data_IF_625014272681
#
_entry.id   IF_625014272681
#
_cell.length_a   1.000
_cell.length_b   1.000
_cell.length_c   1.000
_cell.angle_alpha   90.00
_cell.angle_beta   90.00
_cell.angle_gamma   90.00
#
_symmetry.space_group_name_H-M   'P 1'
#
loop_
_entity.id
_entity.type
_entity.pdbx_description
1 polymer ?
#
# COMPACT_ATOMS: atom_id res chain seq x y z
N UNK A 1 14.10 4.28 -5.58
CA UNK A 1 13.09 4.83 -6.64
C UNK A 1 11.68 4.38 -6.41
N UNK A 2 10.32 4.74 -6.46
CA UNK A 2 9.11 4.47 -6.73
C UNK A 2 9.33 3.72 -7.35
N UNK A 3 10.25 2.81 -8.25
CA UNK A 3 10.14 1.82 -9.41
C UNK A 3 11.01 0.62 -8.87
N UNK A 4 11.59 0.72 -7.77
CA UNK A 4 12.30 -0.28 -7.24
C UNK A 4 11.51 -0.69 -5.78
N UNK A 5 10.34 0.09 -5.17
CA UNK A 5 9.96 -0.30 -4.24
C UNK A 5 8.90 -1.48 -3.98
N UNK A 6 8.36 -1.79 -5.66
CA UNK A 6 7.51 -2.18 -5.94
C UNK A 6 8.00 -2.61 -7.16
N UNK A 7 8.74 -2.93 -7.95
CA UNK A 7 9.41 -3.39 -9.02
C UNK A 7 8.75 -3.44 -10.58
N UNK A 8 8.50 -2.31 -10.51
CA UNK A 8 7.68 -1.11 -11.68
C UNK A 8 9.25 -0.84 -12.66
N UNK A 9 8.37 -1.31 -14.06
CA UNK A 9 9.19 -0.43 -14.59
C UNK A 9 7.60 0.61 -15.24
N UNK A 10 8.12 1.99 -15.08
CA UNK A 10 7.04 3.21 -15.26
C UNK A 10 7.93 3.75 -16.48
N UNK A 11 7.05 3.72 -17.73
CA UNK A 11 7.39 4.84 -19.11
C UNK A 11 6.29 5.88 -18.40
N UNK A 12 7.19 6.88 -18.27
CA UNK A 12 6.51 8.33 -18.03
C UNK A 12 6.93 9.10 -19.32
N UNK A 13 7.76 9.15 -19.89
CA UNK A 13 8.35 9.74 -20.63
C UNK A 13 7.51 11.29 -21.30
N UNK A 14 6.29 10.85 -21.79
CA UNK A 14 4.84 11.68 -22.33
C UNK A 14 4.35 12.03 -21.46
N UNK A 15 4.38 11.69 -20.08
CA UNK A 15 2.98 12.07 -18.67
C UNK A 15 3.60 13.43 -18.30
N UNK A 16 2.80 14.21 -17.60
CA UNK A 16 3.05 15.49 -16.98
C UNK A 16 3.37 15.25 -15.45
N UNK A 17 4.41 15.49 -15.08
CA UNK A 17 4.81 15.24 -13.50
C UNK A 17 4.70 16.28 -12.76
N UNK A 18 3.93 16.43 -11.70
CA UNK A 18 4.03 17.40 -10.74
C UNK A 18 4.38 16.53 -9.06
N UNK A 19 4.93 17.52 -8.65
CA UNK A 19 5.22 16.91 -7.05
C UNK A 19 3.51 17.75 -6.05
N UNK A 20 3.22 17.17 -5.25
CA UNK A 20 2.30 17.91 -4.59
C UNK A 20 2.63 17.80 -2.75
N UNK A 21 2.18 18.87 -2.01
CA UNK A 21 2.43 18.04 -0.38
C UNK A 21 1.08 18.06 0.25
N UNK A 22 0.73 17.04 0.70
CA UNK A 22 -0.71 16.60 1.20
C UNK A 22 -0.45 15.96 2.46
N UNK A 23 -1.18 16.73 3.35
CA UNK A 23 -0.85 16.07 5.17
C UNK A 23 0.49 16.02 5.47
N UNK A 24 1.73 16.84 5.42
CA UNK A 24 2.95 16.28 5.64
C UNK A 24 3.36 15.63 4.90
N UNK A 25 3.22 15.00 3.67
CA UNK A 25 3.39 14.05 2.92
C UNK A 25 3.45 14.10 1.55
N UNK A 26 4.95 13.96 0.88
CA UNK A 26 4.92 14.13 -0.22
C UNK A 26 3.98 13.38 -1.39
N UNK A 27 3.81 14.00 -2.39
CA UNK A 27 2.45 13.19 -3.40
C UNK A 27 3.82 13.71 -4.85
N UNK A 28 3.16 12.47 -5.45
CA UNK A 28 4.28 12.23 -7.43
C UNK A 28 2.46 12.13 -7.77
N UNK A 29 2.56 13.36 -8.56
CA UNK A 29 1.27 13.14 -9.85
C UNK A 29 1.78 12.90 -10.82
N UNK A 30 0.73 12.58 -11.72
CA UNK A 30 1.12 11.65 -13.24
C UNK A 30 -0.36 11.98 -13.66
N UNK A 31 0.08 12.70 -14.36
CA UNK A 31 -1.49 13.80 -15.57
C UNK A 31 -2.69 14.08 -14.17
N UNK A 32 -2.05 14.50 -13.20
CA UNK A 32 -2.69 15.18 -12.17
C UNK A 32 -3.28 14.11 -11.17
N UNK A 33 -3.21 12.91 -11.22
CA UNK A 33 -3.84 11.97 -10.49
C UNK A 33 -2.69 11.68 -9.50
N UNK A 34 -2.95 11.91 -8.22
CA UNK A 34 -1.56 11.43 -7.09
C UNK A 34 -1.17 9.69 -7.30
N UNK A 35 -0.01 9.61 -7.93
CA UNK A 35 0.50 8.11 -8.33
C UNK A 35 1.23 7.32 -7.40
N UNK A 36 1.81 8.01 -6.84
CA UNK A 36 2.96 8.04 -5.54
C UNK A 36 3.42 8.87 -4.34
N UNK A 37 3.28 8.26 -3.40
CA UNK A 37 3.42 9.09 -2.07
C UNK A 37 4.74 8.83 -1.34
N UNK A 38 5.37 9.45 -0.75
CA UNK A 38 6.42 9.51 0.19
C UNK A 38 6.37 9.50 1.53
N UNK A 39 6.43 7.98 2.13
CA UNK A 39 6.13 7.37 3.16
C UNK A 39 7.25 7.33 4.37
N UNK A 40 7.58 7.32 5.58
CA UNK A 40 8.76 7.12 6.33
C UNK A 40 8.38 5.47 6.90
N UNK A 41 9.46 4.52 6.48
CA UNK A 41 9.68 3.43 6.93
C UNK A 41 10.12 3.36 8.52
N UNK A 42 10.53 4.45 8.94
CA UNK A 42 11.37 4.60 9.89
C UNK A 42 13.17 3.98 10.07
N UNK A 43 13.23 3.99 9.14
CA UNK A 43 14.48 3.79 8.36
C UNK A 43 14.82 4.71 7.35
N UNK A 44 13.91 5.10 7.11
CA UNK A 44 14.33 6.78 6.21
C UNK A 44 13.03 6.53 5.08
N UNK A 45 12.66 7.59 4.23
CA UNK A 45 11.81 7.80 3.17
C UNK A 45 11.85 7.48 2.03
N UNK A 46 10.63 6.98 1.87
CA UNK A 46 10.45 5.24 0.72
C UNK A 46 9.39 6.07 -0.17
N UNK A 47 9.68 6.09 -1.40
CA UNK A 47 8.34 6.32 -2.48
C UNK A 47 7.45 5.23 -2.50
N UNK A 48 6.45 5.13 -2.56
CA UNK A 48 5.53 3.56 -2.80
C UNK A 48 4.23 4.24 -3.47
N UNK A 49 3.47 3.34 -4.09
CA UNK A 49 2.49 3.67 -5.35
C UNK A 49 1.13 3.85 -4.08
N UNK A 50 0.37 5.10 -4.34
CA UNK A 50 -0.77 5.30 -3.46
C UNK A 50 -2.00 4.38 -4.15
N UNK A 51 -3.08 4.40 -3.14
CA UNK A 51 -3.76 2.80 -4.30
C UNK A 51 -4.36 3.57 -5.44
N UNK A 52 -4.35 4.46 -5.90
CA UNK A 52 -4.62 4.68 -7.02
C UNK A 52 -3.83 4.58 -8.11
N UNK A 53 -2.41 4.28 -7.70
CA UNK A 53 -0.93 3.65 -8.11
C UNK A 53 -0.94 2.26 -8.16
N UNK A 54 -1.54 1.94 -7.74
CA UNK A 54 -1.79 0.47 -7.69
C UNK A 54 -2.50 -0.16 -8.39
N UNK A 55 -3.63 0.23 -8.40
CA UNK A 55 -4.79 0.24 -9.71
C UNK A 55 -4.15 0.53 -11.30
N UNK A 56 -3.39 1.48 -11.19
CA UNK A 56 -3.01 2.04 -12.31
C UNK A 56 -1.99 1.70 -12.78
N UNK A 57 -0.73 0.94 -12.16
CA UNK A 57 -0.14 0.16 -12.47
C UNK A 57 -0.12 -1.32 -12.24
N UNK A 58 -0.52 -1.64 -10.96
CA UNK A 58 -0.64 -3.04 -10.99
C UNK A 58 0.80 -4.21 -10.78
N UNK A 59 1.21 -3.68 -9.58
CA UNK A 59 1.82 -3.92 -8.97
C UNK A 59 2.01 -5.83 -8.54
N UNK A 60 3.17 -6.42 -9.03
CA UNK A 60 3.20 -7.83 -8.60
C UNK A 60 3.44 -8.64 -6.89
N UNK A 61 3.87 -7.35 -6.55
CA UNK A 61 4.69 -7.51 -5.56
C UNK A 61 4.52 -6.61 -4.21
N UNK A 62 5.03 -6.64 -3.26
CA UNK A 62 4.78 -6.55 -1.92
C UNK A 62 3.41 -6.67 -1.35
N UNK A 63 2.66 -7.11 -1.11
CA UNK A 63 1.26 -7.46 -1.06
C UNK A 63 0.98 -8.31 -0.40
N UNK A 64 -0.51 -8.20 0.78
CA UNK A 64 -0.93 -9.16 1.44
C UNK A 64 -2.50 -9.44 0.97
N UNK A 65 -2.87 -10.49 1.09
CA UNK A 65 -4.89 -10.95 0.43
C UNK A 65 -5.17 -10.69 2.09
N UNK A 66 -6.67 -10.60 2.05
CA UNK A 66 -6.81 -10.40 3.39
C UNK A 66 -8.57 -10.81 3.34
N UNK A 67 -9.33 -11.89 4.19
CA UNK A 67 -10.20 -12.24 3.87
C UNK A 67 -11.22 -10.80 4.00
N UNK A 68 -12.53 -11.17 4.12
CA UNK A 68 -13.93 -10.44 3.84
C UNK A 68 -14.01 -9.78 5.16
N UNK A 69 -13.85 -10.35 6.33
CA UNK A 69 -13.86 -9.95 7.80
C UNK A 69 -13.18 -8.81 7.74
N UNK A 70 -11.54 -8.54 7.49
CA UNK A 70 -11.05 -7.58 7.55
C UNK A 70 -11.59 -6.82 6.94
N UNK A 71 -12.26 -6.42 5.69
CA UNK A 71 -12.21 -4.98 4.94
C UNK A 71 -12.89 -4.34 5.51
N UNK A 72 -14.61 -4.33 6.44
CA UNK A 72 -14.60 -3.27 6.86
C UNK A 72 -14.05 -2.50 7.40
N UNK A 73 -12.56 -3.36 8.82
CA UNK A 73 -11.97 -2.55 9.48
C UNK A 73 -10.53 -1.72 8.74
N UNK A 74 -9.96 -2.37 7.71
CA UNK A 74 -9.56 -1.54 7.03
C UNK A 74 -10.08 -0.63 6.24
N UNK A 75 -11.21 -0.39 5.79
CA UNK A 75 -11.89 0.66 4.68
C UNK A 75 -12.18 2.16 6.12
N UNK A 76 -11.79 1.48 7.39
CA UNK A 76 -11.76 2.58 8.45
C UNK A 76 -10.97 2.76 9.34
N UNK A 77 -9.69 2.61 8.59
CA UNK A 77 -8.44 3.11 8.95
C UNK A 77 -7.42 2.10 9.93
N UNK A 78 -8.14 1.03 10.11
CA UNK A 78 -7.42 -0.15 10.79
C UNK A 78 -6.46 -0.60 10.96
N UNK A 79 -5.76 -1.01 11.55
CA UNK A 79 -4.38 -1.71 11.47
C UNK A 79 -4.63 -3.02 11.16
N UNK A 80 -4.11 -3.57 9.84
CA UNK A 80 -4.47 -5.29 9.64
C UNK A 80 -3.92 -6.12 10.86
N UNK A 81 -4.80 -6.76 11.47
CA UNK A 81 -4.40 -8.04 11.87
C UNK A 81 -4.03 -9.07 11.19
N UNK A 82 -3.11 -10.18 11.33
CA UNK A 82 -2.68 -11.10 10.99
C UNK A 82 -3.53 -12.52 10.92
N UNK A 83 -4.44 -12.31 12.01
CA UNK A 83 -5.36 -13.27 12.12
C UNK A 83 -6.51 -13.03 10.61
N UNK A 84 -6.82 -12.12 9.96
CA UNK A 84 -7.21 -11.65 8.62
C UNK A 84 -5.99 -12.06 7.22
N UNK A 85 -4.70 -11.98 7.21
CA UNK A 85 -4.03 -12.50 6.20
C UNK A 85 -4.24 -13.74 5.97
N UNK A 86 -4.02 -14.63 5.04
CA UNK A 86 -3.69 -15.77 4.08
C UNK A 86 -3.28 -15.87 3.33
N UNK A 87 -2.82 -15.25 2.78
CA UNK A 87 -1.85 -14.74 1.77
C UNK A 87 -0.94 -13.74 1.82
N UNK A 88 0.34 -13.18 1.76
CA UNK A 88 1.57 -12.70 1.23
C UNK A 88 2.28 -12.84 0.62
N UNK A 89 2.91 -11.89 -0.10
CA UNK A 89 4.43 -11.79 -0.60
C UNK A 89 5.61 -12.63 -0.14
N UNK A 90 5.59 -13.19 0.00
CA UNK A 90 7.17 -13.95 0.80
C UNK A 90 8.28 -13.62 1.06
N UNK A 91 8.60 -12.51 0.18
CA UNK A 91 9.95 -11.66 -0.36
C UNK A 91 9.27 -10.25 0.97
N UNK A 92 8.11 -10.07 1.57
CA UNK A 92 8.06 -8.99 2.49
C UNK A 92 8.88 -9.33 4.00
N UNK A 93 9.70 -8.84 4.28
CA UNK A 93 10.03 -8.48 5.53
C UNK A 93 9.65 -7.49 6.36
N UNK A 94 10.15 -7.66 7.84
CA UNK A 94 9.04 -6.30 9.01
C UNK A 94 9.74 -5.03 7.90
N UNK A 95 9.16 -4.33 8.11
CA UNK A 95 9.58 -2.78 7.97
C UNK A 95 9.32 -2.28 6.78
N UNK A 96 8.95 -3.43 5.38
CA UNK A 96 8.42 -2.80 4.10
C UNK A 96 7.34 -2.35 4.17
N UNK A 97 7.04 -1.72 3.12
CA UNK A 97 6.52 -1.15 2.45
C UNK A 97 5.22 -2.45 1.42
N UNK A 98 4.22 -2.43 2.34
CA UNK A 98 3.28 -3.35 1.58
C UNK A 98 1.52 -2.67 1.53
N UNK A 99 0.93 -3.45 0.33
CA UNK A 99 -0.41 -2.88 0.13
C UNK A 99 -1.01 -4.12 0.28
N UNK A 100 -2.62 -4.11 0.92
CA UNK A 100 -3.46 -5.05 1.23
C UNK A 100 -4.42 -4.92 0.17
N UNK A 101 -5.25 -6.27 0.12
CA UNK A 101 -5.98 -6.49 -1.10
C UNK A 101 -6.65 -7.08 -0.44
N UNK A 102 -7.96 -8.21 -1.49
CA UNK A 102 -9.02 -8.97 -0.62
C UNK A 102 -8.65 -9.96 -1.45
N UNK A 103 -8.63 -11.23 -0.98
CA UNK A 103 -7.96 -12.38 -1.50
C UNK A 103 -9.23 -13.15 -2.67
N UNK A 104 -10.30 -12.49 -2.79
CA UNK A 104 -11.02 -13.03 -3.70
C UNK A 104 -10.86 -12.53 -5.12
N UNK A 105 -10.93 -11.11 -5.07
CA UNK A 105 -10.71 -10.45 -6.28
C UNK A 105 -9.42 -9.35 -6.63
N UNK A 106 -8.41 -9.56 -5.87
CA UNK A 106 -7.45 -8.63 -5.49
C UNK A 106 -7.54 -7.51 -5.64
N UNK A 107 -8.64 -6.72 -5.00
CA UNK A 107 -8.66 -5.07 -5.17
C UNK A 107 -7.66 -4.92 -4.20
N UNK A 108 -7.09 -3.12 -4.01
CA UNK A 108 -6.52 -2.92 -3.14
C UNK A 108 -7.42 -2.32 -2.47
N UNK A 109 -7.12 -1.83 -0.95
CA UNK A 109 -7.88 -1.60 0.27
C UNK A 109 -7.14 -1.19 1.26
N UNK A 110 -5.39 -1.36 1.13
CA UNK A 110 -4.52 -0.37 2.06
C UNK A 110 -3.47 -0.34 1.72
N UNK A 111 -3.16 0.19 1.58
CA UNK A 111 -1.36 0.52 2.09
C UNK A 111 -0.61 1.27 3.47
N UNK A 112 0.35 0.19 3.87
CA UNK A 112 1.05 0.29 4.60
C UNK A 112 1.98 -0.24 5.08
N UNK A 113 2.65 -0.28 6.49
CA UNK A 113 4.43 -0.88 6.70
C UNK A 113 3.55 -2.44 7.33
N UNK A 114 4.69 -3.58 6.70
CA UNK A 114 4.58 -4.62 7.36
C UNK A 114 5.49 -4.64 8.78
N UNK A 115 5.39 -5.33 10.05
CA UNK A 115 5.50 -5.26 11.05
C UNK A 115 6.06 -6.64 11.68
N UNK A 116 6.04 -7.51 10.62
CA UNK A 116 6.58 -9.20 10.58
C UNK A 116 6.98 -9.77 9.02
N UNK A 117 7.88 -10.22 8.81
CA UNK A 117 7.99 -10.86 7.70
C UNK A 117 6.43 -11.61 6.59
N UNK A 118 6.31 -11.41 5.52
CA UNK A 118 5.21 -12.23 4.45
C UNK A 118 4.93 -13.44 5.41
N UNK A 119 5.91 -14.69 5.32
CA UNK A 119 5.95 -15.91 6.37
C UNK A 119 5.07 -15.68 7.37
N UNK A 120 5.81 -14.88 8.04
CA UNK A 120 4.82 -14.99 9.19
C UNK A 120 3.91 -14.43 9.35
N UNK A 121 3.06 -13.35 8.65
CA UNK A 121 2.01 -12.42 8.69
C UNK A 121 0.48 -13.64 8.15
N UNK A 122 1.12 -14.62 7.39
CA UNK A 122 -0.10 -15.81 6.73
C UNK A 122 -0.14 -17.10 8.50
N UNK A 123 1.01 -16.78 8.91
CA UNK A 123 1.21 -17.86 10.03
C UNK A 123 0.06 -17.44 11.31
N UNK A 124 -0.08 -16.05 11.39
CA UNK A 124 -0.23 -15.29 12.75
C UNK A 124 -1.79 -15.51 12.92
N UNK A 125 -2.40 -16.27 13.71
CA UNK A 125 -3.79 -16.23 14.34
C UNK A 125 -4.26 -15.10 15.55
N UNK A 126 -2.82 -14.04 15.17
CA UNK A 126 -3.61 -12.58 16.29
C UNK A 126 -2.39 -11.71 16.37
N UNK A 127 -2.50 -10.51 16.72
CA UNK A 127 -1.83 -9.40 16.55
C UNK A 127 -1.33 -9.19 15.08
N UNK A 128 -0.88 -7.53 15.71
CA UNK A 128 -0.67 -6.45 14.25
C UNK A 128 -0.07 -7.31 13.21
N UNK A 129 -0.49 -7.12 12.15
CA UNK A 129 0.43 -7.85 11.02
C UNK A 129 0.83 -6.92 9.62
N UNK A 130 0.32 -5.67 9.67
CA UNK A 130 0.73 -4.57 8.75
C UNK A 130 -0.16 -3.33 9.75
N UNK A 131 0.79 -2.07 9.75
CA UNK A 131 0.33 -0.59 9.98
C UNK A 131 -0.40 0.07 9.30
N UNK A 132 -1.39 0.51 9.14
CA UNK A 132 -2.10 1.22 8.30
C UNK A 132 -1.91 2.75 7.68
N UNK A 133 -1.68 3.07 6.78
CA UNK A 133 -0.55 4.46 6.37
C UNK A 133 -1.66 5.12 5.16
N UNK A 134 -2.61 4.94 4.78
CA UNK A 134 -3.44 4.85 3.63
C UNK A 134 -4.49 3.90 2.91
N UNK A 135 -5.99 3.96 2.72
CA UNK A 135 -6.71 3.08 3.12
C UNK A 135 -8.40 3.93 1.80
N UNK A 136 -8.75 2.83 1.42
CA UNK A 136 -10.07 3.37 0.64
C UNK A 136 -10.96 3.98 1.76
N UNK A 137 -11.08 5.75 1.31
CA UNK A 137 -11.94 6.30 2.07
C UNK A 137 -11.44 6.88 3.18
N UNK A 138 -9.81 7.27 2.83
CA UNK A 138 -9.12 7.85 3.32
C UNK A 138 -9.23 9.56 2.59
N UNK A 139 -8.70 10.69 3.42
CA UNK A 139 -8.85 12.10 2.55
C UNK A 139 -7.54 12.05 1.50
N UNK A 140 -6.67 11.01 1.50
CA UNK A 140 -6.05 11.04 0.38
C UNK A 140 -6.49 10.34 -1.24
N UNK A 141 -7.24 9.42 -0.58
CA UNK A 141 -8.28 8.63 -1.67
C UNK A 141 -9.59 9.33 -2.12
N UNK A 142 -9.94 10.48 -1.54
CA UNK A 142 -10.82 11.42 -1.81
C UNK A 142 -10.86 12.40 -2.05
N UNK A 143 -9.40 12.65 -2.51
CA UNK A 143 -8.69 13.94 -3.51
C UNK A 143 -9.25 14.36 -4.54
N UNK A 144 -9.70 12.83 -5.46
CA UNK A 144 -10.00 12.96 -6.74
C UNK A 144 -11.60 12.96 -6.90
N UNK A 145 -12.12 13.32 -5.27
CA UNK A 145 -13.60 13.11 -5.74
C UNK A 145 -14.12 14.70 -6.32
#
# INVERSE_FOLDING_TARGET
MLTESVGLELDLAESFLERGHFEGRDLILVDRVPLGMHLDSGEGMVWFPTLRGIVAWQPERSWAAVDHGAIPFLMNGADCMGAGVHLADPSLEAGDMVWVRDQEHGKPLAVGQALVSGEEMVSMTKGKAIKTLHWVGDDLWELDA
#
